data_IF_091783061047
#
_entry.id   IF_091783061047
#
_cell.length_a   1.000
_cell.length_b   1.000
_cell.length_c   1.000
_cell.angle_alpha   90.00
_cell.angle_beta   90.00
_cell.angle_gamma   90.00
#
_symmetry.space_group_name_H-M   'P 1'
#
loop_
_entity.id
_entity.type
_entity.pdbx_description
1 polymer ?
#
# COMPACT_ATOMS: atom_id res chain seq x y z
N UNK A 1 -19.95 -20.97 23.06
CA UNK A 1 -20.40 -19.47 22.43
C UNK A 1 -19.95 -19.60 20.77
N UNK A 2 -20.92 -19.86 20.14
CA UNK A 2 -20.63 -20.24 18.82
C UNK A 2 -20.60 -19.06 18.32
N UNK A 3 -19.53 -18.83 17.76
CA UNK A 3 -18.79 -17.29 16.87
C UNK A 3 -19.66 -17.85 15.61
N UNK A 4 -20.59 -17.22 15.32
CA UNK A 4 -21.36 -17.17 14.18
C UNK A 4 -20.58 -16.55 13.20
N UNK A 5 -19.94 -17.00 12.21
CA UNK A 5 -19.59 -16.32 10.86
C UNK A 5 -20.08 -14.97 10.72
N UNK A 6 -19.17 -14.17 10.19
CA UNK A 6 -19.88 -12.73 9.65
C UNK A 6 -20.60 -12.67 8.29
N UNK A 7 -21.46 -12.18 7.88
CA UNK A 7 -22.27 -12.00 6.75
C UNK A 7 -21.57 -11.65 5.50
N UNK A 8 -20.31 -11.55 5.55
CA UNK A 8 -19.13 -11.26 4.69
C UNK A 8 -17.79 -11.22 5.06
N UNK A 9 -16.95 -11.91 4.36
CA UNK A 9 -15.34 -11.41 5.01
C UNK A 9 -14.78 -10.21 4.33
N UNK A 10 -13.93 -9.85 5.36
CA UNK A 10 -13.19 -8.51 5.36
C UNK A 10 -12.41 -8.59 4.25
N UNK A 11 -12.60 -8.58 2.64
CA UNK A 11 -11.98 -9.08 2.21
C UNK A 11 -12.81 -8.15 0.41
N UNK A 12 -12.04 -7.04 -0.34
CA UNK A 12 -12.86 -6.30 -0.79
C UNK A 12 -12.07 -5.81 -2.18
N UNK A 13 -12.23 -6.20 -3.57
CA UNK A 13 -12.08 -5.65 -4.71
C UNK A 13 -12.39 -4.33 -4.99
N UNK A 14 -11.94 -3.44 -5.11
CA UNK A 14 -11.78 -1.96 -6.24
C UNK A 14 -12.25 -2.53 -7.52
N UNK A 15 -13.07 -1.84 -7.98
CA UNK A 15 -13.90 -1.85 -9.31
C UNK A 15 -14.17 -0.05 -9.44
N UNK A 16 -14.12 -0.14 -10.95
CA UNK A 16 -14.82 1.09 -11.37
C UNK A 16 -16.04 1.09 -11.98
N UNK A 17 -16.78 2.06 -11.97
CA UNK A 17 -18.13 1.75 -12.35
C UNK A 17 -18.03 2.75 -13.98
N UNK A 18 -19.79 3.39 -14.65
CA UNK A 18 -19.73 3.77 -15.33
C UNK A 18 -19.62 5.02 -14.25
N UNK A 19 -19.51 6.68 -15.24
CA UNK A 19 -20.04 7.79 -14.35
C UNK A 19 -21.29 8.00 -14.86
N UNK A 20 -22.07 7.61 -15.22
CA UNK A 20 -23.88 7.92 -14.92
C UNK A 20 -23.80 7.24 -13.77
N UNK A 21 -23.11 5.78 -13.58
CA UNK A 21 -23.44 5.58 -11.60
C UNK A 21 -22.71 6.07 -10.90
N UNK A 22 -22.26 7.44 -11.02
CA UNK A 22 -21.54 8.06 -9.67
C UNK A 22 -22.03 7.94 -8.53
N UNK A 23 -21.88 8.07 -7.53
CA UNK A 23 -22.65 7.70 -6.30
C UNK A 23 -21.42 8.28 -4.98
N UNK A 24 -21.92 9.26 -4.13
CA UNK A 24 -20.92 9.79 -3.09
C UNK A 24 -20.10 9.03 -1.84
N UNK A 25 -18.94 9.18 -2.04
CA UNK A 25 -18.16 8.33 -1.18
C UNK A 25 -18.79 8.21 0.29
N UNK A 26 -18.41 7.20 0.73
CA UNK A 26 -18.80 6.96 2.00
C UNK A 26 -18.25 7.98 3.46
N UNK A 27 -17.13 8.37 3.37
CA UNK A 27 -15.92 9.17 3.93
C UNK A 27 -16.50 10.34 3.89
N UNK A 28 -16.22 10.88 2.52
CA UNK A 28 -16.33 12.55 2.52
C UNK A 28 -16.89 13.13 1.39
N UNK A 29 -18.15 12.17 0.95
CA UNK A 29 -19.60 12.26 0.17
C UNK A 29 -19.47 12.53 -1.03
N UNK A 30 -18.36 13.35 -1.26
CA UNK A 30 -17.89 13.53 -2.70
C UNK A 30 -18.35 12.54 -3.95
N UNK A 31 -18.61 13.20 -4.77
CA UNK A 31 -18.79 11.67 -6.22
C UNK A 31 -17.81 11.13 -6.63
N UNK A 32 -18.21 9.85 -7.06
CA UNK A 32 -16.94 8.81 -7.10
C UNK A 32 -17.33 7.53 -8.13
N UNK A 33 -16.77 6.99 -8.26
CA UNK A 33 -16.87 6.08 -9.56
C UNK A 33 -16.43 4.65 -8.69
N UNK A 34 -15.42 4.77 -7.86
CA UNK A 34 -14.65 3.70 -7.49
C UNK A 34 -15.45 2.96 -6.29
N UNK A 35 -16.17 1.43 -6.42
CA UNK A 35 -16.81 0.81 -5.54
C UNK A 35 -15.57 -0.17 -5.07
N UNK A 36 -15.85 0.04 -3.80
CA UNK A 36 -15.36 -1.32 -3.08
C UNK A 36 -16.24 -2.65 -3.28
N UNK A 37 -16.09 -3.96 -3.44
CA UNK A 37 -17.24 -5.14 -3.44
C UNK A 37 -16.44 -6.29 -2.75
N UNK A 38 -17.05 -6.93 -1.44
CA UNK A 38 -16.40 -7.92 -0.75
C UNK A 38 -17.01 -8.90 -1.75
N UNK A 39 -16.03 -10.02 -1.44
CA UNK A 39 -15.68 -11.13 -2.37
C UNK A 39 -16.67 -11.96 -2.37
N UNK A 40 -17.59 -11.79 -1.62
CA UNK A 40 -18.92 -13.21 -1.60
C UNK A 40 -20.13 -11.77 -2.13
N UNK A 41 -19.78 -10.51 -2.27
CA UNK A 41 -20.75 -9.56 -3.18
C UNK A 41 -21.90 -9.22 -2.22
N UNK A 42 -22.24 -9.71 -0.82
CA UNK A 42 -23.00 -9.54 0.02
C UNK A 42 -23.35 -8.01 0.38
N UNK A 43 -21.49 -7.19 0.63
CA UNK A 43 -21.49 -5.70 0.66
C UNK A 43 -20.75 -5.11 -0.47
N UNK A 44 -21.32 -4.06 -0.26
CA UNK A 44 -20.05 -2.90 -1.50
C UNK A 44 -20.80 -0.97 -0.75
N UNK A 45 -19.86 -0.76 -1.40
CA UNK A 45 -19.93 0.78 -1.10
C UNK A 45 -19.41 1.43 -1.90
N UNK A 46 -18.73 2.91 -1.83
CA UNK A 46 -18.53 3.69 -3.19
C UNK A 46 -17.56 4.17 -1.76
N UNK A 47 -16.26 4.31 -2.51
CA UNK A 47 -14.84 5.07 -1.81
C UNK A 47 -14.10 6.31 -3.09
N UNK A 48 -14.01 7.57 -2.91
CA UNK A 48 -12.95 8.20 -3.66
C UNK A 48 -11.40 7.40 -3.81
N UNK A 49 -10.50 7.41 -4.37
CA UNK A 49 -9.32 6.86 -4.55
C UNK A 49 -8.50 7.65 -3.50
N UNK A 50 -8.92 8.90 -3.18
CA UNK A 50 -8.19 9.66 -1.62
C UNK A 50 -8.22 8.79 -0.70
N UNK A 51 -9.40 8.65 -0.36
CA UNK A 51 -9.35 7.76 0.79
C UNK A 51 -9.02 5.96 0.48
N UNK A 52 -9.04 5.65 -0.59
CA UNK A 52 -8.17 4.30 -0.77
C UNK A 52 -6.89 4.22 -0.41
N UNK A 53 -5.97 5.53 -0.09
CA UNK A 53 -4.57 5.57 0.27
C UNK A 53 -4.64 5.75 1.40
N UNK A 54 -5.88 5.88 2.97
CA UNK A 54 -5.64 6.13 3.67
C UNK A 54 -5.20 4.85 4.60
N UNK A 55 -4.23 4.76 5.11
CA UNK A 55 -4.28 3.41 6.40
C UNK A 55 -5.46 3.61 7.33
N UNK A 56 -5.96 4.25 7.90
CA UNK A 56 -6.98 4.08 8.89
C UNK A 56 -8.47 3.64 8.23
N UNK A 57 -8.22 3.66 6.67
CA UNK A 57 -9.45 3.19 6.18
C UNK A 57 -9.39 1.83 5.80
N UNK A 58 -8.11 1.46 4.89
CA UNK A 58 -8.31 -0.03 3.98
C UNK A 58 -6.33 0.08 3.86
N UNK A 59 -6.06 -1.31 4.51
CA UNK A 59 -4.64 -2.00 4.19
C UNK A 59 -5.06 -2.81 2.41
N UNK A 60 -3.90 -1.79 1.62
CA UNK A 60 -3.75 -2.42 0.56
C UNK A 60 -3.50 -4.29 0.47
N UNK A 61 -4.26 -4.90 -0.12
CA UNK A 61 -3.58 -6.33 -0.25
C UNK A 61 -2.21 -6.67 -1.81
N UNK A 62 -1.40 -6.76 -0.89
CA UNK A 62 -0.07 -7.06 -2.32
C UNK A 62 -0.04 -8.34 -2.87
N UNK A 63 0.23 -8.31 -4.20
CA UNK A 63 0.19 -9.30 -4.90
C UNK A 63 2.03 -9.85 -4.68
N UNK A 64 2.35 -10.96 -4.33
CA UNK A 64 3.70 -12.21 -4.34
C UNK A 64 4.68 -11.24 -5.15
N UNK A 65 4.18 -10.93 -6.79
CA UNK A 65 5.20 -10.52 -7.47
C UNK A 65 5.43 -8.68 -6.75
N UNK A 66 4.85 -8.11 -6.23
CA UNK A 66 4.91 -6.87 -5.83
C UNK A 66 5.63 -6.78 -4.94
N UNK A 67 5.49 -8.00 -3.85
CA UNK A 67 6.26 -8.00 -2.57
C UNK A 67 7.56 -8.41 -3.11
N UNK A 68 7.64 -9.39 -4.46
CA UNK A 68 8.86 -9.23 -4.71
C UNK A 68 10.01 -8.18 -5.64
N UNK A 69 9.01 -7.54 -6.29
CA UNK A 69 9.81 -5.85 -6.54
C UNK A 69 10.39 -5.23 -5.20
N UNK A 70 9.57 -5.28 -4.47
CA UNK A 70 9.91 -4.57 -2.54
C UNK A 70 11.08 -5.27 -1.70
N UNK A 71 11.23 -6.50 -2.40
CA UNK A 71 12.47 -7.06 -2.09
C UNK A 71 13.43 -7.07 -3.02
N UNK A 72 13.82 -7.19 -4.00
CA UNK A 72 14.69 -6.28 -5.03
C UNK A 72 15.07 -5.53 -5.04
N UNK A 73 14.04 -4.63 -4.73
CA UNK A 73 14.55 -3.11 -4.46
C UNK A 73 15.23 -2.81 -3.24
N UNK A 74 15.13 -3.26 -2.35
CA UNK A 74 15.92 -3.72 -0.93
C UNK A 74 16.65 -3.75 -1.23
N UNK A 75 17.68 -5.17 -1.85
CA UNK A 75 18.65 -5.92 -2.32
C UNK A 75 19.29 -4.84 -2.91
N UNK A 76 18.88 -4.11 -3.72
CA UNK A 76 19.97 -2.91 -4.89
C UNK A 76 20.10 -2.17 -4.29
N UNK A 77 19.32 -1.18 -3.45
CA UNK A 77 19.75 -0.52 -2.30
C UNK A 77 20.83 -0.83 -1.52
N UNK A 78 20.74 -1.97 -0.75
CA UNK A 78 21.86 -2.42 -0.33
C UNK A 78 23.24 -2.15 -0.80
N UNK A 79 23.23 -2.94 -1.82
CA UNK A 79 24.30 -3.52 -2.64
C UNK A 79 24.95 -2.35 -3.24
N UNK A 80 24.28 -1.29 -3.59
CA UNK A 80 24.39 0.56 -3.95
C UNK A 80 25.00 1.07 -3.35
N UNK A 81 24.85 0.93 -1.88
CA UNK A 81 25.18 1.68 -0.47
C UNK A 81 26.45 0.99 -0.27
N UNK A 82 26.64 -0.02 -0.26
CA UNK A 82 27.87 -0.96 -0.33
C UNK A 82 29.40 -0.86 -1.15
N UNK A 83 28.50 -1.00 -2.44
CA UNK A 83 29.35 -0.14 -3.29
C UNK A 83 29.97 1.30 -3.03
N UNK A 84 28.91 1.70 -2.96
CA UNK A 84 29.70 3.33 -3.10
C UNK A 84 30.11 3.68 -2.02
N UNK A 85 30.04 2.74 -0.73
CA UNK A 85 31.23 3.02 0.61
C UNK A 85 32.31 2.59 0.77
N UNK A 86 32.81 0.62 -0.27
CA UNK A 86 33.83 0.82 -0.99
C UNK A 86 34.45 1.54 -1.67
N UNK A 87 33.91 2.42 -2.67
CA UNK A 87 34.47 3.30 -3.58
C UNK A 87 35.03 5.01 -2.48
N UNK A 88 34.51 4.95 -1.37
CA UNK A 88 34.13 6.05 -0.89
C UNK A 88 35.89 5.41 0.01
N UNK A 89 35.98 4.34 0.69
CA UNK A 89 36.83 4.09 1.23
C UNK A 89 38.45 4.15 0.78
N UNK A 90 37.75 3.16 -0.25
CA UNK A 90 39.89 3.13 -1.19
C UNK A 90 39.72 4.40 -1.45
N UNK A 91 38.93 5.89 -2.23
CA UNK A 91 39.55 6.89 -2.28
C UNK A 91 39.72 7.70 -1.11
N UNK A 92 39.47 7.54 0.24
CA UNK A 92 39.70 8.04 1.58
C UNK A 92 41.47 7.49 1.61
N UNK A 93 41.68 6.06 1.54
CA UNK A 93 42.90 5.47 1.61
C UNK A 93 44.02 6.00 0.66
N UNK A 94 43.92 6.56 -0.14
CA UNK A 94 44.38 7.11 -1.46
C UNK A 94 44.92 8.42 -0.75
N UNK A 95 43.84 9.07 -0.06
CA UNK A 95 44.21 10.50 -0.12
C UNK A 95 44.73 10.78 1.28
N UNK A 96 44.88 9.17 2.15
CA UNK A 96 45.59 9.29 3.58
C UNK A 96 47.06 9.68 3.25
N UNK A 97 47.59 10.83 3.91
CA UNK A 97 49.30 10.66 3.68
C UNK A 97 50.01 9.68 4.46
N UNK A 98 50.77 8.99 3.62
CA UNK A 98 51.55 8.31 3.79
C UNK A 98 52.33 7.90 5.23
N UNK A 99 52.30 9.61 6.24
CA UNK A 99 53.25 9.60 7.00
C UNK A 99 52.77 9.32 8.13
N UNK A 100 51.27 8.83 8.55
CA UNK A 100 50.73 8.43 9.54
C UNK A 100 50.90 7.17 9.44
N UNK A 101 50.57 5.85 8.62
CA UNK A 101 51.16 5.07 8.35
C UNK A 101 52.03 4.46 8.95
N UNK A 102 53.30 5.04 8.28
CA UNK A 102 54.96 4.74 9.25
C UNK A 102 55.13 4.77 10.55
N UNK A 103 54.61 4.68 11.42
CA UNK A 103 54.89 4.79 12.52
C UNK A 103 54.85 3.15 13.73
N UNK A 104 54.65 1.84 13.13
CA UNK A 104 54.75 0.83 13.74
C UNK A 104 55.94 -0.40 13.33
N UNK A 105 55.73 -0.23 12.33
CA UNK A 105 57.31 -1.45 11.49
C UNK A 105 58.55 -0.78 10.93
N UNK A 106 59.23 -0.89 12.75
CA UNK A 106 60.72 -0.33 12.38
C UNK A 106 61.68 -1.17 11.65
N UNK A 107 62.36 -0.93 10.54
CA UNK A 107 63.60 -1.55 10.11
C UNK A 107 63.53 -3.13 9.89
N UNK A 108 63.25 -3.53 8.56
CA UNK A 108 64.69 -3.92 7.93
C UNK A 108 64.87 -3.73 6.10
N UNK A 109 66.11 -3.45 6.34
CA UNK A 109 66.37 -3.39 4.56
C UNK A 109 66.16 -4.36 3.56
N UNK A 110 65.76 -4.12 2.93
CA UNK A 110 66.06 -4.59 0.84
C UNK A 110 65.60 -4.18 -0.40
N UNK A 111 66.39 -3.73 -0.92
CA UNK A 111 66.64 -3.04 -2.11
C UNK A 111 65.81 -4.10 -3.02
N UNK A 112 64.64 -4.40 -3.41
CA UNK A 112 64.31 -4.56 -4.79
C UNK A 112 63.30 -3.28 -5.41
N UNK A 113 63.19 -3.00 -6.69
CA UNK A 113 62.52 -1.98 -7.75
C UNK A 113 61.37 -2.18 -8.29
N UNK A 114 60.34 -2.55 -7.71
CA UNK A 114 59.30 -2.98 -8.51
C UNK A 114 58.27 -2.19 -8.66
N UNK A 115 58.18 -1.24 -9.58
CA UNK A 115 57.40 -0.25 -9.90
C UNK A 115 56.15 -1.70 -11.02
N UNK A 116 55.03 -1.86 -10.24
CA UNK A 116 53.83 -2.83 -11.09
C UNK A 116 53.15 -2.51 -9.75
N UNK A 117 52.30 -1.79 -9.68
CA UNK A 117 51.12 -1.69 -8.81
C UNK A 117 50.31 -0.60 -9.01
N UNK A 118 50.06 -0.41 -10.49
CA UNK A 118 49.40 0.98 -10.28
C UNK A 118 48.37 0.79 -11.67
N UNK A 119 48.21 -0.28 -11.80
CA UNK A 119 47.52 -0.63 -13.36
C UNK A 119 45.99 -1.33 -12.67
N UNK A 120 46.48 -2.34 -12.21
CA UNK A 120 45.27 -2.97 -11.39
C UNK A 120 44.20 -2.16 -10.59
N UNK A 121 44.81 -1.47 -10.08
CA UNK A 121 43.82 -0.52 -9.24
C UNK A 121 42.96 0.64 -9.80
N UNK A 122 43.30 0.92 -10.76
CA UNK A 122 42.54 1.80 -12.25
C UNK A 122 41.41 0.82 -12.49
N UNK A 123 41.83 -0.60 -13.39
CA UNK A 123 40.55 -1.42 -13.52
C UNK A 123 39.63 -1.75 -12.83
N UNK A 124 40.04 -2.06 -11.40
CA UNK A 124 39.22 -2.57 -10.61
C UNK A 124 37.65 -1.14 -10.57
N UNK A 125 38.32 0.15 -10.44
CA UNK A 125 37.86 0.99 -10.13
C UNK A 125 36.67 1.42 -10.92
N UNK A 126 37.37 1.29 -12.63
CA UNK A 126 36.24 1.28 -13.62
C UNK A 126 35.12 0.18 -14.03
N UNK A 127 36.04 -1.16 -13.01
CA UNK A 127 34.41 -1.83 -13.06
C UNK A 127 33.49 -2.06 -12.24
N UNK A 128 33.79 -1.58 -11.09
CA UNK A 128 33.01 -0.62 -10.17
C UNK A 128 31.87 0.57 -9.97
N UNK A 129 32.28 0.95 -10.87
CA UNK A 129 31.31 1.87 -11.40
C UNK A 129 30.63 1.45 -12.52
N UNK A 130 30.68 1.05 -13.45
CA UNK A 130 30.12 0.46 -14.12
C UNK A 130 28.96 -0.63 -13.60
N UNK A 131 29.62 -1.45 -12.47
CA UNK A 131 28.77 -2.12 -11.92
C UNK A 131 27.24 -1.27 -11.02
N UNK A 132 27.68 -0.16 -10.61
CA UNK A 132 27.26 0.60 -9.99
C UNK A 132 25.95 1.42 -11.02
N UNK A 133 26.42 2.21 -12.20
CA UNK A 133 25.51 2.62 -13.13
C UNK A 133 24.37 1.13 -13.49
N UNK A 134 24.97 -0.01 -13.84
CA UNK A 134 24.28 -1.08 -14.58
C UNK A 134 23.17 -1.54 -12.58
N UNK A 135 23.27 -1.07 -11.69
CA UNK A 135 22.18 -1.68 -10.57
C UNK A 135 21.62 -0.38 -10.59
N UNK A 136 22.11 0.81 -10.14
CA UNK A 136 20.84 2.43 -10.47
C UNK A 136 20.10 2.36 -11.64
N UNK A 137 20.36 1.53 -13.17
CA UNK A 137 19.54 1.46 -14.12
C UNK A 137 18.22 0.10 -14.27
N UNK A 138 18.63 -0.79 -13.10
CA UNK A 138 18.07 -2.02 -12.87
C UNK A 138 17.09 -1.31 -11.23
N UNK A 139 17.64 -1.03 -10.30
CA UNK A 139 16.97 0.08 -9.58
C UNK A 139 15.64 0.96 -9.81
N UNK A 140 15.60 1.39 -11.06
CA UNK A 140 15.48 2.51 -11.80
C UNK A 140 13.81 2.28 -12.42
N UNK A 141 14.35 0.80 -13.15
CA UNK A 141 13.04 -0.12 -13.78
C UNK A 141 12.28 -0.92 -12.37
N UNK A 142 12.93 -1.14 -11.30
CA UNK A 142 11.98 -1.55 -10.21
C UNK A 142 11.27 -0.80 -10.13
N UNK A 143 11.24 0.59 -9.17
CA UNK A 143 11.00 1.60 -8.94
C UNK A 143 9.46 2.38 -10.29
N UNK A 144 9.83 2.25 -11.11
CA UNK A 144 8.97 2.41 -12.10
C UNK A 144 8.00 1.15 -12.08
N UNK A 145 8.14 -0.16 -12.01
CA UNK A 145 7.24 -1.50 -12.06
C UNK A 145 6.71 -0.93 -10.54
N UNK A 146 6.79 -0.49 -9.35
CA UNK A 146 6.49 -0.22 -8.05
C UNK A 146 5.39 1.01 -8.19
N UNK A 147 5.91 2.20 -8.88
CA UNK A 147 4.76 3.45 -8.92
C UNK A 147 3.94 3.07 -9.56
N UNK A 148 4.04 2.29 -10.52
CA UNK A 148 3.25 2.07 -11.22
C UNK A 148 2.08 0.92 -10.99
N UNK A 149 2.16 0.17 -10.38
CA UNK A 149 1.54 -0.63 -9.47
C UNK A 149 0.58 0.11 -8.74
N UNK A 150 -1.20 -0.32 -8.44
CA UNK A 150 -1.98 -0.20 -7.97
C UNK A 150 -2.66 -1.54 -7.58
N UNK A 151 -2.78 -1.95 -6.10
CA UNK A 151 -3.93 -3.14 -5.67
C UNK A 151 -5.00 -2.95 -5.92
N UNK A 152 -5.33 -4.13 -6.43
CA UNK A 152 -7.02 -4.00 -6.39
C UNK A 152 -7.78 -4.24 -5.99
N UNK A 153 -6.98 -5.41 -4.91
CA UNK A 153 -7.90 -6.16 -3.14
C UNK A 153 -7.44 -5.67 -2.69
N UNK A 154 -8.39 -5.25 -1.20
CA UNK A 154 -8.22 -4.62 -0.15
C UNK A 154 -8.43 -5.22 0.90
N UNK A 155 -8.05 -4.54 2.09
CA UNK A 155 -8.68 -5.49 3.69
C UNK A 155 -8.97 -3.80 4.42
N UNK A 156 -9.97 -3.93 4.76
CA UNK A 156 -10.71 -2.46 6.00
C UNK A 156 -10.12 -2.53 7.21
N UNK A 157 -9.89 -1.54 7.39
CA UNK A 157 -9.33 -1.34 8.70
C UNK A 157 -10.40 -2.03 9.82
N UNK A 158 -10.21 -2.66 10.90
CA UNK A 158 -11.20 -3.32 11.73
C UNK A 158 -12.24 -2.51 12.33
N UNK A 159 -12.30 -1.36 12.64
CA UNK A 159 -13.24 -0.51 13.25
C UNK A 159 -13.88 -0.19 12.05
N UNK A 160 -13.28 0.04 10.68
CA UNK A 160 -14.70 0.25 9.68
C UNK A 160 -15.03 -0.78 9.21
N UNK A 161 -14.54 -2.15 9.18
CA UNK A 161 -14.81 -3.27 8.77
C UNK A 161 -16.69 -3.69 9.78
N UNK A 162 -15.99 -3.32 11.37
CA UNK A 162 -16.87 -3.74 12.26
C UNK A 162 -18.23 -2.55 11.84
N UNK A 163 -18.18 -1.39 11.53
CA UNK A 163 -19.68 -0.59 10.88
C UNK A 163 -20.16 -0.83 9.74
N UNK A 164 -19.51 -1.30 8.68
CA UNK A 164 -19.58 -2.48 7.91
C UNK A 164 -21.54 -3.46 8.32
N UNK A 165 -20.03 -3.90 9.04
CA UNK A 165 -21.44 -5.70 9.66
C UNK A 165 -22.55 -4.80 10.21
N UNK A 166 -22.31 -3.65 11.29
CA UNK A 166 -23.43 -3.26 12.28
C UNK A 166 -24.14 -2.29 11.08
N UNK A 167 -24.17 -2.09 9.70
CA UNK A 167 -24.67 -1.20 9.14
C UNK A 167 -26.03 -2.16 8.40
N UNK A 168 -24.90 -3.38 7.90
CA UNK A 168 -25.67 -4.67 7.39
C UNK A 168 -26.84 -4.92 8.25
N UNK A 169 -26.45 -5.38 9.41
CA UNK A 169 -27.72 -6.15 10.35
C UNK A 169 -28.52 -5.26 10.80
N UNK A 170 -28.02 -3.33 10.91
CA UNK A 170 -28.77 -2.49 10.92
C UNK A 170 -30.22 -2.54 10.02
N UNK A 171 -29.75 -2.89 8.39
CA UNK A 171 -30.52 -2.40 7.26
C UNK A 171 -31.43 -4.04 7.15
N UNK A 172 -31.63 -5.14 7.59
CA UNK A 172 -32.10 -6.32 7.59
C UNK A 172 -33.02 -6.11 8.95
N UNK A 173 -32.64 -5.93 9.65
CA UNK A 173 -33.39 -5.20 10.78
C UNK A 173 -34.55 -4.40 10.65
N UNK A 174 -34.56 -3.52 10.24
CA UNK A 174 -34.95 -2.17 9.21
C UNK A 174 -36.04 -2.84 8.18
N UNK A 175 -35.47 -3.28 7.42
CA UNK A 175 -36.43 -4.15 6.36
C UNK A 175 -37.23 -5.30 6.88
N UNK A 176 -37.12 -6.00 7.60
CA UNK A 176 -38.18 -6.48 8.47
C UNK A 176 -39.11 -5.93 8.88
N UNK A 177 -38.89 -5.09 9.89
CA UNK A 177 -39.62 -3.93 10.48
C UNK A 177 -40.31 -3.19 9.45
N UNK A 178 -40.18 -2.91 8.47
CA UNK A 178 -40.60 -1.98 7.37
C UNK A 178 -42.01 -3.20 6.49
N UNK A 179 -41.28 -3.81 6.44
CA UNK A 179 -42.33 -5.55 6.45
C UNK A 179 -43.28 -5.69 7.26
N UNK A 180 -42.92 -5.97 8.62
CA UNK A 180 -44.13 -6.15 9.74
C UNK A 180 -44.92 -4.67 9.26
N UNK A 181 -44.62 -3.69 9.04
CA UNK A 181 -45.06 -2.36 9.54
C UNK A 181 -46.23 -2.53 7.98
N UNK A 182 -45.83 -2.89 6.79
CA UNK A 182 -46.55 -2.47 5.62
C UNK A 182 -47.67 -4.16 5.53
N UNK A 183 -47.38 -4.86 5.96
CA UNK A 183 -48.80 -5.65 6.56
C UNK A 183 -49.72 -5.82 7.67
N UNK A 184 -49.59 -4.81 8.35
CA UNK A 184 -50.17 -4.35 9.54
C UNK A 184 -51.76 -3.68 9.08
N UNK A 185 -52.64 -3.83 8.49
CA UNK A 185 -53.82 -3.24 8.15
C UNK A 185 -54.38 -1.79 8.86
N UNK A 186 -53.54 -1.99 10.18
CA UNK A 186 -54.15 -0.90 11.30
C UNK A 186 -52.84 0.17 11.49
N UNK A 187 -51.61 -0.17 10.83
CA UNK A 187 -50.49 0.78 11.04
C UNK A 187 -50.55 1.91 10.57
N UNK A 188 -51.72 2.38 9.15
CA UNK A 188 -51.88 3.64 8.41
C UNK A 188 -53.09 4.19 9.55
N UNK A 189 -52.75 5.63 9.34
CA UNK A 189 -53.72 6.25 10.31
C UNK A 189 -55.18 6.44 9.11
N UNK A 190 -56.12 5.47 9.97
CA UNK A 190 -57.03 5.83 9.22
C UNK A 190 -57.74 7.46 8.68
N UNK A 191 -58.38 7.75 7.99
CA UNK A 191 -58.73 9.13 7.28
C UNK A 191 -60.05 9.74 8.77
N UNK A 192 -60.05 10.51 9.17
CA UNK A 192 -61.34 11.02 10.16
C UNK A 192 -62.13 10.89 9.61
N UNK A 193 -63.42 10.20 9.85
CA UNK A 193 -65.14 9.98 9.03
C UNK A 193 -65.95 11.32 9.68
N UNK A 194 -65.46 11.74 10.45
CA UNK A 194 -66.43 13.16 10.92
C UNK A 194 -66.27 13.95 10.11
N UNK A 195 -67.30 14.37 9.65
CA UNK A 195 -68.18 15.45 8.47
C UNK A 195 -67.54 16.94 9.30
N UNK A 196 -66.96 17.83 8.55
CA UNK A 196 -66.75 19.30 9.14
C UNK A 196 -67.87 19.72 9.51
N UNK A 197 -68.58 19.90 11.18
CA UNK A 197 -69.64 20.37 11.15
C UNK A 197 -70.52 19.85 12.03
N UNK A 198 -70.36 19.01 12.68
CA UNK A 198 -71.30 17.99 13.77
C UNK A 198 -71.05 18.13 14.96
N UNK A 199 -70.71 19.60 15.28
CA UNK A 199 -70.85 19.50 16.45
C UNK A 199 -72.36 19.94 17.29
N UNK A 200 -73.00 18.94 17.81
CA UNK A 200 -74.14 19.06 19.22
C UNK A 200 -73.50 20.03 19.89
#
# INVERSE_FOLDING_TARGET
MTSAEPPFPNLYRSRLVSENDLRSCVVCFKFTTTVMLADNKADFFYVCAGHLKDTNFCDPIHSDEYLGWIRERDRLYKRISELKRKMDDEAWNKYLPTKWIGKSRAKDEDKNKHKADDDDDDDEKKTDEVMMKKMNKELETVLDKISGYSSKDFKLNKDVYRMRLQRYHNQKVQAKRQQEIQSDPGFFPQVPTNKLGDRE
#
